data_IF_927715770607
#
_entry.id   IF_927715770607
#
_cell.length_a   1.000
_cell.length_b   1.000
_cell.length_c   1.000
_cell.angle_alpha   90.00
_cell.angle_beta   90.00
_cell.angle_gamma   90.00
#
_symmetry.space_group_name_H-M   'P 1'
#
loop_
_entity.id
_entity.type
_entity.pdbx_description
1 polymer ?
#
# COMPACT_ATOMS: atom_id res chain seq x y z
N UNK A 1 -4.76 25.58 -10.60
CA UNK A 1 -6.11 25.16 -10.33
C UNK A 1 -6.34 23.86 -10.06
N UNK A 2 -5.81 23.09 -9.71
CA UNK A 2 -5.77 21.64 -9.45
C UNK A 2 -5.48 21.02 -8.06
N UNK A 3 -4.70 21.52 -7.00
CA UNK A 3 -4.47 21.99 -5.58
C UNK A 3 -5.24 21.95 -4.83
N UNK A 4 -6.57 22.76 -5.00
CA UNK A 4 -7.47 23.54 -3.79
C UNK A 4 -8.70 22.13 -4.75
N UNK A 5 -8.83 21.25 -5.11
CA UNK A 5 -9.67 20.18 -5.05
C UNK A 5 -9.57 18.80 -4.32
N UNK A 6 -7.84 18.55 -4.06
CA UNK A 6 -7.60 17.29 -3.03
C UNK A 6 -7.42 17.84 -1.98
N UNK A 7 -6.70 19.33 -1.62
CA UNK A 7 -6.41 19.81 0.05
C UNK A 7 -7.72 19.66 0.76
N UNK A 8 -9.49 19.57 0.06
CA UNK A 8 -10.80 20.12 0.27
C UNK A 8 -11.27 18.77 0.37
N UNK A 9 -10.83 17.94 -0.32
CA UNK A 9 -11.27 16.32 -0.23
C UNK A 9 -10.88 15.27 1.42
N UNK A 10 -9.40 15.72 1.29
CA UNK A 10 -8.68 15.52 2.67
C UNK A 10 -9.64 15.51 4.01
N UNK A 11 -9.95 16.92 4.30
CA UNK A 11 -10.77 17.44 5.47
C UNK A 11 -12.41 16.74 5.45
N UNK A 12 -12.92 16.84 4.17
CA UNK A 12 -13.95 16.22 4.04
C UNK A 12 -14.15 14.88 4.51
N UNK A 13 -13.04 14.17 3.87
CA UNK A 13 -13.10 12.39 3.89
C UNK A 13 -12.56 12.13 5.29
N UNK A 14 -11.54 12.35 6.07
CA UNK A 14 -11.27 12.50 7.55
C UNK A 14 -12.42 12.51 8.01
N UNK A 15 -13.12 13.93 8.40
CA UNK A 15 -14.73 14.47 8.89
C UNK A 15 -16.00 12.98 8.76
N UNK A 16 -16.00 12.16 7.13
CA UNK A 16 -16.72 11.64 7.08
C UNK A 16 -16.20 10.22 8.10
N UNK A 17 -14.99 9.81 7.80
CA UNK A 17 -14.39 8.89 8.78
C UNK A 17 -14.54 8.99 10.17
N UNK A 18 -14.60 10.06 10.37
CA UNK A 18 -14.53 10.24 12.12
C UNK A 18 -16.36 10.16 12.88
N UNK A 19 -16.84 11.08 11.74
CA UNK A 19 -17.95 10.53 12.12
C UNK A 19 -18.83 9.50 11.83
N UNK A 20 -18.32 8.38 11.12
CA UNK A 20 -18.75 7.01 11.52
C UNK A 20 -18.29 5.85 12.37
N UNK A 21 -16.77 6.51 12.69
CA UNK A 21 -16.40 5.67 13.66
C UNK A 21 -17.31 6.37 15.19
N UNK A 22 -17.61 7.72 15.13
CA UNK A 22 -18.42 8.09 16.15
C UNK A 22 -19.63 7.30 16.13
N UNK A 23 -20.54 7.04 15.28
CA UNK A 23 -21.59 6.33 14.94
C UNK A 23 -21.32 4.57 15.79
N UNK A 24 -20.39 4.36 14.68
CA UNK A 24 -20.40 2.84 15.18
C UNK A 24 -19.93 2.48 16.38
N UNK A 25 -19.27 3.71 17.43
CA UNK A 25 -18.68 3.17 19.17
C UNK A 25 -20.10 4.02 19.94
N UNK A 26 -21.34 4.41 19.68
CA UNK A 26 -22.27 4.77 19.78
C UNK A 26 -22.13 6.13 20.69
N UNK A 27 -20.69 6.88 20.64
CA UNK A 27 -20.00 7.93 21.32
C UNK A 27 -20.88 8.90 22.11
N UNK A 28 -22.26 9.10 21.16
CA UNK A 28 -23.02 10.10 22.00
C UNK A 28 -23.78 9.86 23.25
N UNK A 29 -24.05 8.32 23.36
CA UNK A 29 -24.46 7.46 24.69
C UNK A 29 -24.12 7.14 25.50
N UNK A 30 -22.66 7.41 25.80
CA UNK A 30 -21.16 6.91 26.52
C UNK A 30 -21.52 8.16 27.98
N UNK A 31 -21.13 7.79 29.30
CA UNK A 31 -20.85 8.41 30.30
C UNK A 31 -19.42 9.67 29.89
N UNK A 32 -19.53 10.40 30.27
CA UNK A 32 -18.23 11.57 29.88
C UNK A 32 -17.22 10.84 30.04
N UNK A 33 -16.80 9.83 31.30
CA UNK A 33 -15.40 8.94 31.55
C UNK A 33 -15.05 8.20 30.36
N UNK A 34 -15.60 7.27 30.20
CA UNK A 34 -15.83 6.69 28.55
C UNK A 34 -15.79 6.76 28.12
N UNK A 35 -16.14 7.96 27.22
CA UNK A 35 -16.42 8.93 26.33
C UNK A 35 -14.95 9.12 25.81
N UNK A 36 -14.67 9.78 26.78
CA UNK A 36 -13.38 10.96 26.62
C UNK A 36 -12.33 9.49 25.90
N UNK A 37 -12.75 8.11 26.57
CA UNK A 37 -11.66 7.30 26.43
C UNK A 37 -11.77 6.79 24.84
N UNK A 38 -13.28 6.37 24.59
CA UNK A 38 -13.05 6.35 23.22
C UNK A 38 -12.71 7.35 22.18
N UNK A 39 -13.07 8.70 22.49
CA UNK A 39 -12.84 9.85 21.67
C UNK A 39 -11.12 9.87 21.53
N UNK A 40 -10.63 9.35 22.14
CA UNK A 40 -8.62 9.46 22.09
C UNK A 40 -8.54 8.13 21.22
N UNK A 41 -9.20 7.00 20.95
CA UNK A 41 -8.96 5.64 20.38
C UNK A 41 -9.57 5.69 19.00
N UNK A 42 -10.72 6.57 19.13
CA UNK A 42 -11.18 7.39 17.30
C UNK A 42 -10.24 7.83 16.64
N UNK A 43 -9.75 9.04 17.64
CA UNK A 43 -8.83 9.75 17.34
C UNK A 43 -7.03 9.03 16.68
N UNK A 44 -7.08 8.38 17.41
CA UNK A 44 -5.63 7.09 17.11
C UNK A 44 -6.05 6.98 15.69
N UNK A 45 -7.40 6.20 15.48
CA UNK A 45 -7.44 5.29 14.00
C UNK A 45 -7.57 6.23 12.96
N UNK A 46 -8.26 7.56 13.23
CA UNK A 46 -7.95 8.70 12.41
C UNK A 46 -6.92 8.88 11.76
N UNK A 47 -6.20 9.54 13.13
CA UNK A 47 -4.76 9.84 12.39
C UNK A 47 -3.33 8.61 11.84
N UNK A 48 -4.32 7.74 12.29
CA UNK A 48 -3.56 6.45 11.21
C UNK A 48 -4.19 6.63 10.01
N UNK A 49 -5.13 6.53 9.67
CA UNK A 49 -6.11 6.91 8.55
C UNK A 49 -5.32 8.08 7.44
N UNK A 50 -5.06 8.83 8.59
CA UNK A 50 -3.99 10.20 7.67
C UNK A 50 -2.82 10.05 7.34
N UNK A 51 -1.99 9.18 7.79
CA UNK A 51 -0.75 8.42 7.52
C UNK A 51 -0.78 7.39 5.75
N UNK A 52 -2.13 6.99 6.19
CA UNK A 52 -1.83 6.19 4.46
C UNK A 52 -2.95 7.06 3.94
N UNK A 53 -3.64 8.09 3.93
CA UNK A 53 -3.34 9.68 2.99
C UNK A 53 -2.56 10.31 2.59
N UNK A 54 -1.44 10.57 3.58
CA UNK A 54 -0.29 11.00 3.12
C UNK A 54 0.73 10.22 2.44
N UNK A 55 0.70 8.65 2.56
CA UNK A 55 1.40 8.04 1.81
C UNK A 55 0.98 7.81 0.52
N UNK A 56 -0.41 8.21 -0.01
CA UNK A 56 -1.24 7.83 -1.13
C UNK A 56 -0.79 9.93 -2.08
N UNK A 57 -0.69 10.21 -1.51
CA UNK A 57 0.16 11.45 -1.99
C UNK A 57 1.33 11.58 -2.48
N UNK A 58 2.04 11.03 -1.58
CA UNK A 58 3.82 11.11 -1.52
C UNK A 58 4.39 9.60 -2.91
N UNK A 59 3.91 8.83 -2.92
CA UNK A 59 4.07 7.95 -3.52
C UNK A 59 3.91 8.11 -4.75
N UNK A 60 2.75 8.57 -5.72
CA UNK A 60 2.70 8.98 -7.01
C UNK A 60 4.00 10.04 -7.36
N UNK A 61 4.37 10.95 -6.23
CA UNK A 61 5.87 11.53 -6.32
C UNK A 61 7.03 11.22 -6.33
N UNK A 62 7.19 10.17 -5.29
CA UNK A 62 8.22 9.55 -5.72
C UNK A 62 8.86 8.39 -7.63
N UNK A 63 7.44 8.40 -7.36
CA UNK A 63 7.53 7.30 -9.20
C UNK A 63 7.60 8.43 -9.96
N UNK A 64 7.46 9.72 -10.02
CA UNK A 64 7.71 10.16 -10.95
C UNK A 64 9.33 11.53 -10.84
N UNK A 65 9.49 11.54 -9.76
CA UNK A 65 11.18 11.85 -9.51
C UNK A 65 12.07 10.80 -9.72
N UNK A 66 11.88 9.35 -9.52
CA UNK A 66 12.72 8.85 -9.96
C UNK A 66 12.85 8.44 -11.77
N UNK A 67 11.45 8.76 -12.35
CA UNK A 67 11.39 8.38 -13.61
C UNK A 67 12.21 9.83 -14.79
N UNK A 68 12.15 11.23 -14.04
CA UNK A 68 12.45 12.29 -14.50
C UNK A 68 13.73 12.82 -14.60
N UNK A 69 14.70 11.39 -13.55
CA UNK A 69 15.68 12.15 -13.82
C UNK A 69 16.04 13.32 -13.15
N UNK A 70 15.65 13.61 -12.40
CA UNK A 70 15.75 15.37 -11.97
C UNK A 70 17.04 15.24 -10.89
N UNK A 71 18.19 16.14 -10.88
CA UNK A 71 19.32 16.46 -10.24
C UNK A 71 18.66 17.42 -9.09
N UNK A 72 17.60 17.60 -8.94
CA UNK A 72 17.23 18.36 -7.81
C UNK A 72 17.12 17.49 -6.78
N UNK A 73 18.51 17.25 -5.55
CA UNK A 73 18.54 16.61 -4.42
C UNK A 73 17.56 17.16 -3.43
N UNK A 74 17.14 18.20 -3.66
CA UNK A 74 16.24 19.22 -2.74
C UNK A 74 14.75 18.72 -2.18
N UNK A 75 14.26 17.74 -3.75
CA UNK A 75 12.86 17.33 -3.86
C UNK A 75 12.92 16.00 -3.71
N UNK A 76 13.98 15.30 -3.48
CA UNK A 76 14.29 13.62 -3.15
C UNK A 76 14.70 13.93 -1.36
N UNK A 77 15.16 14.72 -1.10
CA UNK A 77 15.43 15.20 0.21
C UNK A 77 13.56 15.18 0.83
N UNK A 78 12.89 16.16 0.24
CA UNK A 78 11.82 16.57 0.89
C UNK A 78 10.72 15.19 0.73
N UNK A 79 11.10 14.35 -0.33
CA UNK A 79 10.30 13.47 -0.17
C UNK A 79 10.66 12.12 0.25
N UNK A 80 11.46 12.08 0.55
CA UNK A 80 12.55 10.94 1.36
C UNK A 80 12.31 10.89 3.14
N UNK A 81 11.96 12.86 3.68
CA UNK A 81 11.67 12.52 4.51
C UNK A 81 10.57 12.92 5.01
N UNK A 82 9.71 12.72 4.04
CA UNK A 82 8.30 12.60 4.70
C UNK A 82 7.71 10.81 4.66
N UNK A 83 8.58 9.96 3.68
CA UNK A 83 8.66 8.77 4.17
C UNK A 83 9.09 8.17 4.90
N UNK A 84 10.30 8.97 5.64
CA UNK A 84 10.90 8.64 6.92
C UNK A 84 9.75 9.37 8.08
N UNK A 85 8.93 10.16 8.34
CA UNK A 85 8.44 10.00 9.21
C UNK A 85 6.78 9.03 8.57
N UNK A 86 6.40 8.78 8.16
CA UNK A 86 5.58 7.93 7.89
C UNK A 86 6.20 6.25 8.20
N UNK A 87 7.43 6.12 8.72
CA UNK A 87 7.95 4.51 9.51
C UNK A 87 7.80 4.88 10.36
N UNK A 88 8.97 6.27 11.52
CA UNK A 88 9.15 6.58 12.58
C UNK A 88 8.08 6.71 13.25
N UNK A 89 7.00 7.37 12.82
CA UNK A 89 5.78 7.69 13.82
C UNK A 89 4.78 6.79 14.03
N UNK A 90 4.04 5.83 12.97
CA UNK A 90 3.34 4.55 13.26
C UNK A 90 4.30 3.82 14.15
N UNK A 91 5.50 3.51 13.98
CA UNK A 91 6.83 2.70 14.95
C UNK A 91 6.23 3.29 16.75
N UNK A 92 6.80 4.44 16.40
CA UNK A 92 6.88 4.88 17.89
C UNK A 92 5.21 5.15 18.58
N UNK A 93 3.94 5.21 17.68
CA UNK A 93 3.07 5.20 18.46
C UNK A 93 2.57 3.30 18.64
N UNK A 94 2.61 2.61 17.66
CA UNK A 94 2.98 1.10 18.25
C UNK A 94 3.63 0.77 19.76
N UNK A 95 4.93 1.10 20.01
CA UNK A 95 5.55 0.71 20.97
C UNK A 95 4.77 1.49 22.06
N UNK A 96 4.66 2.60 22.22
CA UNK A 96 4.07 3.83 23.32
C UNK A 96 2.28 2.64 23.08
N UNK A 97 1.75 2.38 21.97
CA UNK A 97 0.45 1.35 22.68
C UNK A 97 0.78 0.50 23.31
N UNK A 98 1.46 -0.48 22.87
CA UNK A 98 1.55 -1.72 23.34
C UNK A 98 2.23 -1.78 24.71
N UNK A 99 2.95 -1.05 24.95
CA UNK A 99 3.43 -0.50 26.46
C UNK A 99 2.70 0.04 27.76
N UNK A 100 1.53 0.78 27.30
CA UNK A 100 0.64 0.86 27.90
C UNK A 100 -1.17 0.51 27.93
N UNK A 101 -1.59 -0.38 27.02
CA UNK A 101 -2.39 -0.71 27.06
C UNK A 101 -2.62 -2.33 26.92
N UNK A 102 -3.29 -3.06 27.29
CA UNK A 102 -3.32 -4.65 27.55
C UNK A 102 -4.14 -4.75 26.07
N UNK A 103 -3.47 -5.96 25.87
CA UNK A 103 -4.32 -6.14 24.53
C UNK A 103 -6.17 -6.37 24.38
N UNK A 104 -6.03 -5.73 23.02
CA UNK A 104 -7.36 -5.37 22.78
C UNK A 104 -7.83 -5.53 21.46
N UNK A 105 -9.20 -5.24 21.04
CA UNK A 105 -9.56 -5.53 19.56
C UNK A 105 -9.20 -4.17 18.67
N UNK A 106 -9.16 -2.78 19.88
CA UNK A 106 -8.68 -1.99 19.45
C UNK A 106 -7.31 -1.86 18.84
N UNK A 107 -6.36 -2.19 20.15
CA UNK A 107 -5.15 -2.19 20.09
C UNK A 107 -4.33 -2.72 18.31
N UNK A 108 -5.46 -3.86 18.39
CA UNK A 108 -5.05 -5.07 17.42
C UNK A 108 -5.38 -4.15 15.87
N UNK A 109 -6.39 -3.45 15.80
CA UNK A 109 -6.96 -2.59 14.75
C UNK A 109 -5.90 -1.62 14.00
N UNK A 110 -5.58 -0.64 15.35
CA UNK A 110 -4.06 0.27 15.25
C UNK A 110 -2.86 -0.27 14.53
N UNK A 111 -2.50 -1.71 15.54
CA UNK A 111 -1.22 -2.17 15.02
C UNK A 111 -1.72 -2.63 13.55
N UNK A 112 -2.72 -2.99 13.10
CA UNK A 112 -2.63 -3.64 11.87
C UNK A 112 -3.17 -2.22 10.28
N UNK A 113 -3.41 -1.21 10.64
CA UNK A 113 -3.64 0.31 10.35
C UNK A 113 -2.04 0.51 10.24
N UNK A 114 -1.17 0.66 11.16
CA UNK A 114 0.32 0.79 11.03
C UNK A 114 1.39 0.19 10.58
N UNK A 115 1.15 -1.00 10.97
CA UNK A 115 2.41 -1.80 10.05
C UNK A 115 2.16 -1.90 8.44
N UNK A 116 0.59 -2.00 8.31
CA UNK A 116 0.12 -1.47 6.68
C UNK A 116 0.89 -0.80 5.69
N UNK A 117 0.60 1.02 6.95
CA UNK A 117 1.28 1.90 5.93
C UNK A 117 2.37 1.97 6.10
N UNK A 118 3.25 1.24 7.24
CA UNK A 118 5.15 0.70 7.19
C UNK A 118 4.85 -0.04 6.00
N UNK A 119 4.72 -1.39 5.85
CA UNK A 119 4.99 -1.99 4.93
C UNK A 119 4.65 -1.29 3.22
N UNK A 120 3.47 -0.43 3.57
CA UNK A 120 2.68 0.03 1.65
C UNK A 120 4.44 1.38 1.26
N UNK A 121 4.93 2.28 2.73
CA UNK A 121 5.82 3.34 2.45
C UNK A 121 6.89 2.38 2.34
N UNK A 122 7.83 1.43 2.67
CA UNK A 122 8.27 0.13 2.74
C UNK A 122 8.65 -0.10 1.35
N UNK A 123 7.93 -0.84 0.69
CA UNK A 123 7.07 -1.15 -0.87
C UNK A 123 7.73 -0.21 -1.92
N UNK A 124 7.00 1.17 -1.56
CA UNK A 124 7.10 2.40 -2.04
C UNK A 124 8.74 2.45 -2.52
N UNK A 125 9.49 3.09 -1.42
CA UNK A 125 10.74 3.15 -1.42
C UNK A 125 11.61 2.34 -1.91
N UNK A 126 11.73 0.76 -2.03
CA UNK A 126 12.10 0.04 -2.46
C UNK A 126 12.18 -0.18 -4.38
N UNK A 127 10.51 0.14 -4.33
CA UNK A 127 10.73 0.64 -6.40
C UNK A 127 11.27 1.87 -6.60
N UNK A 128 11.05 2.74 -5.56
CA UNK A 128 11.57 4.41 -5.53
C UNK A 128 13.32 3.80 -5.95
N UNK A 129 13.36 2.84 -5.42
CA UNK A 129 15.26 2.67 -5.04
C UNK A 129 16.28 1.92 -6.66
N UNK A 130 15.20 1.04 -7.37
CA UNK A 130 15.41 0.30 -7.89
C UNK A 130 15.34 1.00 -9.13
N UNK A 131 14.35 1.71 -9.58
CA UNK A 131 14.39 3.33 -10.36
C UNK A 131 15.46 4.18 -10.25
N UNK A 132 15.74 4.33 -9.45
CA UNK A 132 16.97 5.30 -9.50
C UNK A 132 18.02 4.68 -9.42
N UNK A 133 18.43 3.33 -9.62
CA UNK A 133 19.64 2.52 -10.02
C UNK A 133 19.57 2.55 -11.24
N UNK A 134 18.64 2.22 -11.70
CA UNK A 134 18.39 1.89 -12.94
C UNK A 134 18.60 3.37 -13.95
N UNK A 135 18.19 4.51 -13.74
CA UNK A 135 18.78 5.48 -13.77
C UNK A 135 19.85 6.22 -13.88
N UNK A 136 20.78 5.67 -13.35
CA UNK A 136 22.34 5.82 -12.87
C UNK A 136 22.65 4.64 -13.99
N UNK A 137 21.95 3.49 -14.23
CA UNK A 137 22.76 2.39 -15.54
C UNK A 137 22.76 2.66 -16.69
N UNK A 138 24.04 2.27 -17.12
CA UNK A 138 24.42 2.34 -18.99
C UNK A 138 23.50 1.39 -19.84
N UNK A 139 23.32 0.37 -18.98
CA UNK A 139 22.58 -0.59 -19.43
C UNK A 139 21.32 -1.08 -19.53
N UNK A 140 20.56 -1.84 -20.07
CA UNK A 140 19.22 -2.04 -19.76
C UNK A 140 19.61 -3.07 -18.84
N UNK A 141 18.70 -2.89 -18.03
CA UNK A 141 17.75 -3.84 -17.10
C UNK A 141 17.19 -5.33 -16.94
N UNK A 142 17.18 -6.23 -17.76
CA UNK A 142 15.97 -6.84 -18.36
C UNK A 142 14.85 -7.07 -16.94
N UNK A 143 16.06 -7.35 -16.23
CA UNK A 143 14.91 -8.23 -14.99
C UNK A 143 14.40 -6.75 -14.05
N UNK A 144 14.27 -5.77 -14.61
CA UNK A 144 13.60 -4.76 -13.04
C UNK A 144 12.02 -5.17 -12.90
N UNK A 145 11.38 -5.04 -14.05
CA UNK A 145 10.20 -4.97 -14.51
C UNK A 145 9.88 -6.31 -13.31
N UNK A 146 10.20 -7.60 -13.11
CA UNK A 146 10.15 -8.58 -12.58
C UNK A 146 10.09 -8.16 -11.24
N UNK A 147 11.45 -7.81 -10.70
CA UNK A 147 11.95 -7.45 -9.63
C UNK A 147 10.48 -6.43 -8.89
N UNK A 148 10.25 -5.29 -9.97
CA UNK A 148 9.06 -4.41 -9.40
C UNK A 148 7.55 -5.08 -9.32
N UNK A 149 7.26 -6.26 -10.06
CA UNK A 149 6.48 -6.96 -9.66
C UNK A 149 6.18 -7.57 -8.53
N UNK A 150 7.66 -8.17 -8.19
CA UNK A 150 7.70 -9.23 -7.12
C UNK A 150 7.45 -8.13 -5.84
N UNK A 151 7.91 -7.12 -5.67
CA UNK A 151 8.18 -6.15 -4.79
C UNK A 151 6.08 -5.55 -4.43
N UNK A 152 5.89 -5.12 -5.43
CA UNK A 152 4.02 -4.52 -5.10
C UNK A 152 3.45 -5.77 -5.48
N UNK A 153 3.74 -7.09 -5.44
CA UNK A 153 2.61 -8.57 -5.19
C UNK A 153 2.74 -8.93 -3.85
N UNK A 154 4.40 -8.75 -3.19
CA UNK A 154 4.27 -8.76 -2.00
C UNK A 154 3.63 -7.88 -1.12
N UNK A 155 4.10 -6.59 -1.33
CA UNK A 155 3.04 -5.61 -0.75
C UNK A 155 1.72 -5.71 -0.72
N UNK A 156 1.13 -6.14 -1.74
CA UNK A 156 -0.48 -6.35 -2.39
C UNK A 156 -0.95 -7.49 -1.05
N UNK A 157 -0.10 -8.57 -1.17
CA UNK A 157 -0.46 -9.84 -0.32
C UNK A 157 -0.72 -9.75 1.12
N UNK A 158 0.09 -8.85 1.54
CA UNK A 158 0.46 -8.55 3.00
C UNK A 158 -0.75 -7.43 3.17
N UNK A 159 -1.06 -6.14 2.20
CA UNK A 159 -2.49 -5.39 2.51
C UNK A 159 -3.55 -6.50 2.39
N UNK A 160 -3.81 -7.30 1.89
CA UNK A 160 -5.26 -8.47 1.67
C UNK A 160 -4.81 -9.32 2.86
N UNK A 161 -3.79 -10.06 3.37
CA UNK A 161 -3.72 -10.56 4.90
C UNK A 161 -4.41 -9.17 5.81
N UNK A 162 -3.68 -8.70 6.00
CA UNK A 162 -3.87 -7.33 6.92
C UNK A 162 -5.95 -7.39 6.88
N UNK A 163 -6.08 -7.37 5.65
CA UNK A 163 -7.47 -6.93 5.26
C UNK A 163 -8.40 -8.17 6.03
N UNK A 164 -8.04 -9.68 5.65
CA UNK A 164 -8.79 -10.39 6.03
C UNK A 164 -8.84 -10.17 7.85
N UNK A 165 -7.54 -10.06 8.41
CA UNK A 165 -7.10 -9.91 9.80
C UNK A 165 -8.15 -8.80 10.34
N UNK A 166 -8.29 -7.76 9.95
CA UNK A 166 -8.98 -6.97 10.35
C UNK A 166 -10.70 -7.11 9.79
N UNK A 167 -11.38 -8.10 8.98
CA UNK A 167 -12.45 -8.86 8.72
C UNK A 167 -12.72 -9.42 10.26
N UNK A 168 -11.85 -9.85 10.20
CA UNK A 168 -12.06 -11.61 11.38
C UNK A 168 -12.11 -10.89 12.47
N UNK A 169 -11.02 -9.71 13.01
CA UNK A 169 -11.40 -8.89 14.24
C UNK A 169 -12.82 -8.08 14.14
N UNK A 170 -13.32 -7.09 13.11
CA UNK A 170 -14.48 -6.88 13.33
C UNK A 170 -15.83 -7.55 13.56
N UNK A 171 -15.65 -8.36 13.07
CA UNK A 171 -16.59 -9.92 12.69
C UNK A 171 -16.59 -10.60 14.52
N UNK A 172 -15.65 -10.29 15.18
CA UNK A 172 -15.19 -10.67 16.37
C UNK A 172 -16.17 -9.23 17.35
N UNK A 173 -15.80 -8.81 16.98
CA UNK A 173 -16.63 -7.21 17.56
C UNK A 173 -18.06 -7.32 17.23
N UNK A 174 -18.52 -7.57 16.32
CA UNK A 174 -19.77 -7.10 15.80
C UNK A 174 -20.67 -8.75 17.05
N UNK A 175 -20.23 -9.55 16.64
CA UNK A 175 -20.64 -10.94 17.56
C UNK A 175 -20.45 -10.96 19.04
N UNK A 176 -19.52 -10.09 19.92
CA UNK A 176 -18.90 -10.77 21.26
C UNK A 176 -18.95 -9.68 21.88
N UNK A 177 -18.68 -8.45 21.24
CA UNK A 177 -18.44 -7.11 22.00
C UNK A 177 -19.62 -6.15 21.56
N UNK A 178 -20.16 -5.86 20.45
CA UNK A 178 -21.15 -4.67 20.28
C UNK A 178 -21.67 -4.93 18.80
N UNK A 179 -22.61 -5.20 18.90
CA UNK A 179 -23.22 -5.62 17.44
C UNK A 179 -24.14 -4.61 16.94
N UNK A 180 -24.45 -4.15 16.16
CA UNK A 180 -25.28 -2.74 15.30
C UNK A 180 -25.43 -2.81 13.90
N UNK A 181 -26.34 -2.51 13.55
CA UNK A 181 -26.57 -2.47 11.66
C UNK A 181 -25.69 -1.62 11.43
N UNK A 182 -25.38 -0.34 11.32
CA UNK A 182 -23.85 0.28 10.89
C UNK A 182 -22.81 -0.37 10.80
N UNK A 183 -22.54 -1.09 12.00
CA UNK A 183 -21.66 -1.83 11.83
C UNK A 183 -21.38 -3.10 10.75
N UNK A 184 -22.15 -3.90 11.01
CA UNK A 184 -22.76 -5.11 10.19
C UNK A 184 -22.70 -4.44 8.58
N UNK A 185 -23.49 -3.46 8.12
CA UNK A 185 -23.03 -2.38 6.96
C UNK A 185 -21.73 -2.14 6.41
N UNK A 186 -21.02 -2.04 7.35
CA UNK A 186 -19.49 -1.97 7.16
C UNK A 186 -18.71 -2.63 6.84
N UNK A 187 -18.82 -3.75 7.90
CA UNK A 187 -18.29 -5.38 7.27
C UNK A 187 -18.59 -5.92 6.43
N UNK A 188 -20.09 -5.91 5.75
CA UNK A 188 -20.49 -6.40 4.59
C UNK A 188 -19.83 -5.71 2.81
N UNK A 189 -19.14 -4.35 3.21
CA UNK A 189 -18.78 -3.43 2.27
C UNK A 189 -17.20 -3.40 2.58
N UNK A 190 -16.63 -4.26 3.58
CA UNK A 190 -15.14 -4.64 3.60
C UNK A 190 -14.88 -6.02 2.97
N UNK A 191 -15.94 -6.84 3.05
CA UNK A 191 -15.88 -8.17 2.41
C UNK A 191 -16.15 -7.72 1.23
N UNK A 192 -17.20 -7.07 1.13
CA UNK A 192 -17.08 -7.11 -0.87
C UNK A 192 -15.72 -6.63 -1.77
N UNK A 193 -15.45 -5.36 -1.14
CA UNK A 193 -14.55 -4.33 -1.59
C UNK A 193 -13.46 -5.19 -1.24
N UNK A 194 -12.89 -5.08 -0.20
CA UNK A 194 -11.22 -5.30 0.39
C UNK A 194 -11.20 -6.78 0.39
N UNK A 195 -11.85 -7.66 -0.08
CA UNK A 195 -11.72 -9.08 0.20
C UNK A 195 -12.25 -9.41 -1.09
N UNK A 196 -13.74 -9.37 -1.25
CA UNK A 196 -13.69 -10.33 -2.67
C UNK A 196 -13.20 -9.69 -4.13
N UNK A 197 -13.55 -8.07 -4.24
CA UNK A 197 -12.86 -7.55 -5.04
C UNK A 197 -11.47 -7.79 -5.31
N UNK A 198 -10.89 -7.38 -4.02
CA UNK A 198 -9.34 -8.10 -4.47
C UNK A 198 -8.54 -8.92 -4.86
N UNK A 199 -9.89 -10.20 -4.31
CA UNK A 199 -9.16 -11.57 -4.64
C UNK A 199 -9.26 -11.77 -6.00
N UNK A 200 -10.43 -11.49 -6.56
CA UNK A 200 -10.58 -11.07 -7.94
C UNK A 200 -9.53 -10.66 -8.38
N UNK A 201 -9.50 -9.46 -8.41
CA UNK A 201 -8.59 -9.09 -9.66
C UNK A 201 -7.21 -9.60 -8.85
N UNK A 202 -6.24 -9.77 -8.20
CA UNK A 202 -5.83 -10.41 -7.79
C UNK A 202 -5.26 -11.70 -8.51
N UNK A 203 -6.16 -12.39 -8.66
CA UNK A 203 -6.44 -14.28 -9.47
C UNK A 203 -6.44 -13.55 -10.87
N UNK A 204 -6.87 -12.78 -11.26
CA UNK A 204 -7.01 -12.02 -12.71
C UNK A 204 -5.25 -11.54 -13.34
N UNK A 205 -4.73 -10.94 -12.15
CA UNK A 205 -3.19 -10.61 -12.43
C UNK A 205 -2.06 -11.95 -12.47
N UNK A 206 -2.62 -12.97 -11.81
CA UNK A 206 -1.69 -14.23 -11.59
C UNK A 206 -1.98 -15.04 -12.64
N UNK A 207 -2.86 -15.09 -12.91
CA UNK A 207 -3.63 -16.03 -14.41
C UNK A 207 -3.34 -15.43 -15.59
N UNK A 208 -2.95 -14.41 -15.75
CA UNK A 208 -2.46 -13.28 -16.91
C UNK A 208 -1.02 -13.48 -17.10
N UNK A 209 -0.04 -13.54 -15.81
CA UNK A 209 1.28 -13.63 -15.85
C UNK A 209 1.59 -15.38 -15.92
N UNK A 210 1.18 -16.22 -15.08
CA UNK A 210 0.86 -17.51 -15.25
C UNK A 210 1.10 -17.64 -16.87
N UNK A 211 -0.34 -17.24 -17.78
CA UNK A 211 -0.19 -17.68 -19.54
C UNK A 211 0.83 -16.98 -20.04
N UNK A 212 1.33 -15.63 -19.78
CA UNK A 212 2.81 -15.11 -19.84
C UNK A 212 3.53 -15.60 -20.35
N UNK A 213 3.94 -16.64 -18.64
CA UNK A 213 4.77 -17.45 -18.67
C UNK A 213 4.72 -18.58 -19.66
N UNK A 214 4.50 -19.30 -19.63
CA UNK A 214 3.76 -20.67 -20.60
C UNK A 214 4.32 -20.49 -21.60
N UNK A 215 3.90 -18.97 -22.19
CA UNK A 215 3.93 -18.50 -23.94
C UNK A 215 5.66 -18.01 -24.09
N UNK A 216 5.86 -17.71 -23.20
CA UNK A 216 7.36 -17.35 -23.38
C UNK A 216 8.45 -18.00 -23.11
N UNK A 217 8.50 -19.37 -22.32
CA UNK A 217 9.13 -21.11 -22.05
C UNK A 217 8.17 -21.73 -23.08
N UNK A 218 7.29 -21.43 -24.07
CA UNK A 218 6.86 -22.07 -25.77
C UNK A 218 7.69 -21.75 -26.94
N UNK A 219 8.34 -20.02 -26.84
CA UNK A 219 9.21 -19.83 -27.73
C UNK A 219 10.59 -20.50 -27.71
N UNK A 220 10.45 -20.82 -28.91
CA UNK A 220 12.38 -21.65 -29.29
C UNK A 220 13.36 -19.99 -28.91
N UNK A 221 14.46 -20.51 -28.22
CA UNK A 221 15.68 -20.05 -27.90
C UNK A 221 16.35 -20.00 -29.14
N UNK A 222 16.77 -18.93 -29.67
CA UNK A 222 17.83 -18.82 -31.05
C UNK A 222 19.08 -19.59 -30.73
N UNK A 223 19.58 -20.30 -31.40
CA UNK A 223 20.99 -20.12 -31.64
C UNK A 223 21.99 -19.60 -31.83
N UNK A 224 23.20 -19.28 -31.28
CA UNK A 224 24.60 -19.11 -31.34
C UNK A 224 24.53 -18.44 -32.96
N UNK A 225 24.12 -19.30 -34.07
CA UNK A 225 24.43 -19.04 -35.36
C UNK A 225 23.11 -18.34 -36.20
N UNK A 226 22.69 -18.49 -35.60
CA UNK A 226 21.15 -18.17 -36.13
C UNK A 226 21.63 -16.13 -35.65
N UNK A 227 21.93 -16.28 -34.47
CA UNK A 227 22.19 -14.51 -33.91
C UNK A 227 23.13 -13.92 -34.73
N UNK A 228 24.71 -15.08 -34.84
CA UNK A 228 25.66 -14.27 -35.70
C UNK A 228 25.40 -13.65 -37.40
N UNK A 229 24.47 -14.82 -37.80
CA UNK A 229 23.87 -14.55 -39.00
C UNK A 229 22.83 -13.47 -39.38
N UNK A 230 22.08 -13.42 -38.30
CA UNK A 230 21.02 -12.09 -38.55
C UNK A 230 21.76 -10.99 -38.27
N UNK A 231 22.30 -11.02 -36.97
CA UNK A 231 23.23 -9.23 -36.70
C UNK A 231 22.41 -8.27 -36.34
N UNK A 232 21.02 -8.50 -35.80
CA UNK A 232 20.01 -7.66 -35.40
C UNK A 232 20.14 -6.78 -34.20
N UNK A 233 19.13 -6.35 -33.62
CA UNK A 233 19.10 -5.55 -32.73
C UNK A 233 17.65 -6.01 -32.20
N UNK A 234 17.58 -5.69 -31.04
CA UNK A 234 16.33 -6.01 -30.18
C UNK A 234 14.65 -5.35 -30.52
N UNK A 235 13.92 -5.32 -31.19
CA UNK A 235 12.91 -4.13 -32.18
C UNK A 235 12.48 -3.38 -30.91
N UNK A 236 12.11 -3.98 -29.23
CA UNK A 236 12.16 -3.10 -28.39
C UNK A 236 12.71 -1.74 -27.99
N UNK A 237 13.88 -2.30 -27.52
CA UNK A 237 15.23 -1.63 -27.04
C UNK A 237 16.15 -1.23 -27.65
N UNK A 238 16.23 -1.80 -29.32
CA UNK A 238 16.94 -1.07 -29.66
C UNK A 238 18.65 -1.90 -29.55
N UNK A 239 19.15 -2.53 -28.40
CA UNK A 239 20.31 -3.14 -28.21
C UNK A 239 20.51 -4.49 -28.81
N UNK A 240 21.50 -4.79 -29.38
CA UNK A 240 22.30 -5.80 -29.39
C UNK A 240 21.97 -7.39 -28.70
N UNK A 241 21.79 -8.05 -29.91
CA UNK A 241 21.20 -9.36 -29.40
C UNK A 241 22.41 -10.01 -28.78
N UNK A 242 23.03 -10.20 -27.80
CA UNK A 242 24.27 -11.11 -27.77
C UNK A 242 23.94 -12.35 -27.05
N UNK A 243 23.04 -12.78 -26.67
CA UNK A 243 22.91 -14.02 -25.72
C UNK A 243 22.08 -14.52 -26.09
N UNK A 244 22.15 -16.02 -26.29
CA UNK A 244 21.01 -17.09 -26.97
C UNK A 244 20.17 -17.71 -25.39
#
# INVERSE_FOLDING_TARGET
LTDDEDDKSIGTVSAILFYILALQTGLTGLEPEKRFVRLCRNFCLLFTALLHFIHNIVNPLLMSLSASHNPSLHRHVRALAVCLFLIVYPMSLLAYLWSHHPMSTWLLAVSAFSVEVIVKVVVSLLIYALFLIDAYRSTFWEKLDDYVYYIRAFGNTVEFCFGIFLFFNGAWILMFESGGAIRAGMMGIHAYFNIWCEARAGWSVFMKRRTAVNKIESLPEASDHQLARLDDVCAICYQEMRTA
#
